data_IF_227289593037
#
_entry.id   IF_227289593037
#
_cell.length_a   1.000
_cell.length_b   1.000
_cell.length_c   1.000
_cell.angle_alpha   90.00
_cell.angle_beta   90.00
_cell.angle_gamma   90.00
#
_symmetry.space_group_name_H-M   'P 1'
#
loop_
_entity.id
_entity.type
_entity.pdbx_description
1 polymer ?
#
# COMPACT_ATOMS: atom_id res chain seq x y z
N UNK A 1 -1.54 -3.67 -24.40
CA UNK A 1 -2.18 -5.11 -22.84
C UNK A 1 -1.23 -6.08 -22.80
N UNK A 2 -0.57 -6.13 -22.35
CA UNK A 2 0.64 -7.44 -22.00
C UNK A 2 0.22 -7.95 -20.75
N UNK A 3 -0.31 -9.05 -21.21
CA UNK A 3 -1.09 -10.33 -20.38
C UNK A 3 0.32 -11.08 -20.26
N UNK A 4 1.05 -10.89 -19.03
CA UNK A 4 2.25 -11.50 -18.16
C UNK A 4 1.92 -12.29 -17.36
N UNK A 5 1.36 -13.53 -17.69
CA UNK A 5 1.14 -14.55 -16.68
C UNK A 5 2.69 -14.52 -15.89
N UNK A 6 2.40 -14.98 -14.75
CA UNK A 6 4.14 -15.52 -13.95
C UNK A 6 5.33 -14.44 -13.61
N UNK A 7 5.57 -13.85 -12.66
CA UNK A 7 6.39 -12.65 -11.81
C UNK A 7 7.61 -12.68 -13.10
N UNK A 8 7.29 -11.35 -13.69
CA UNK A 8 8.58 -10.95 -14.71
C UNK A 8 8.53 -9.67 -13.96
N UNK A 9 10.16 -9.31 -13.57
CA UNK A 9 10.60 -8.25 -13.10
C UNK A 9 11.23 -7.68 -14.45
N UNK A 10 10.55 -6.83 -14.92
CA UNK A 10 11.17 -5.95 -16.15
C UNK A 10 11.03 -3.97 -15.84
N UNK A 11 11.54 -3.52 -15.98
CA UNK A 11 12.22 -2.04 -15.27
C UNK A 11 11.39 -0.90 -15.19
N UNK A 12 10.31 -1.03 -16.20
CA UNK A 12 9.61 -0.77 -16.49
C UNK A 12 8.28 -1.68 -17.47
N UNK A 13 7.34 -1.86 -16.19
CA UNK A 13 6.06 -2.39 -17.33
C UNK A 13 4.57 -1.88 -17.48
N UNK A 14 4.56 -1.52 -18.34
CA UNK A 14 3.08 -1.31 -19.01
C UNK A 14 1.94 -2.13 -18.62
N UNK A 15 1.16 -2.14 -18.54
CA UNK A 15 -0.42 -2.61 -18.04
C UNK A 15 -0.37 -4.00 -18.06
N UNK A 16 -0.12 -4.03 -16.96
CA UNK A 16 -0.34 -5.76 -17.09
C UNK A 16 -1.73 -6.59 -16.02
N UNK A 17 -2.87 -6.79 -17.09
CA UNK A 17 -4.05 -7.21 -16.63
C UNK A 17 -3.46 -8.88 -16.33
N UNK A 18 -2.91 -9.60 -15.42
CA UNK A 18 -2.67 -11.02 -15.22
C UNK A 18 -3.64 -11.53 -14.71
N UNK A 19 -4.61 -12.55 -15.69
CA UNK A 19 -5.69 -13.17 -14.97
C UNK A 19 -5.53 -14.28 -14.15
N UNK A 20 -4.12 -14.41 -13.53
CA UNK A 20 -3.71 -15.97 -13.21
C UNK A 20 -3.02 -15.45 -11.71
N UNK A 21 -4.08 -15.95 -11.00
CA UNK A 21 -4.08 -16.63 -9.78
C UNK A 21 -3.03 -16.10 -8.88
N UNK A 22 -1.58 -16.25 -8.73
CA UNK A 22 -0.44 -16.50 -7.92
C UNK A 22 0.81 -14.66 -7.71
N UNK A 23 0.59 -14.09 -8.07
CA UNK A 23 1.21 -13.04 -7.93
C UNK A 23 1.91 -12.15 -9.20
N UNK A 24 2.09 -10.76 -8.85
CA UNK A 24 3.25 -10.05 -9.67
C UNK A 24 4.31 -9.21 -8.92
N UNK A 25 5.39 -9.57 -9.26
CA UNK A 25 6.41 -9.34 -8.68
C UNK A 25 7.29 -8.17 -9.62
N UNK A 26 7.72 -7.08 -9.28
CA UNK A 26 8.62 -6.02 -10.52
C UNK A 26 9.58 -5.89 -9.70
N UNK A 27 11.02 -5.62 -9.94
CA UNK A 27 12.23 -5.23 -9.60
C UNK A 27 11.69 -3.56 -9.94
N UNK A 28 11.38 -2.87 -10.59
CA UNK A 28 11.31 -1.51 -10.78
C UNK A 28 9.60 -0.65 -10.26
N UNK A 29 9.29 0.69 -11.57
CA UNK A 29 8.14 0.67 -11.64
C UNK A 29 7.33 0.01 -11.69
N UNK A 30 6.00 -0.39 -11.16
CA UNK A 30 4.74 -0.89 -11.57
C UNK A 30 3.81 0.22 -11.87
N UNK A 31 3.39 0.75 -13.28
CA UNK A 31 2.57 1.80 -13.54
C UNK A 31 0.81 1.37 -13.98
N UNK A 32 0.25 2.14 -13.69
CA UNK A 32 -1.31 2.17 -14.62
C UNK A 32 -1.71 1.11 -13.92
N UNK A 33 -2.42 -0.13 -13.89
CA UNK A 33 -3.42 -1.28 -13.48
C UNK A 33 -2.98 -2.46 -13.23
N UNK A 34 -2.40 -2.58 -12.16
CA UNK A 34 -1.86 -4.40 -11.57
C UNK A 34 -2.55 -5.35 -10.93
N UNK A 35 -3.16 -6.13 -11.07
CA UNK A 35 -3.99 -7.08 -10.70
C UNK A 35 -3.51 -8.85 -10.29
N UNK A 36 -3.59 -9.22 -9.00
CA UNK A 36 -2.98 -10.36 -9.35
C UNK A 36 -3.92 -10.69 -7.93
N UNK A 37 -4.17 -12.30 -7.65
CA UNK A 37 -4.34 -13.14 -6.78
C UNK A 37 -4.39 -13.11 -5.26
N UNK A 38 -3.06 -13.41 -5.22
CA UNK A 38 -2.36 -13.79 -3.80
C UNK A 38 -1.40 -11.90 -3.26
N UNK A 39 -0.44 -11.94 -4.21
CA UNK A 39 0.46 -10.88 -4.10
C UNK A 39 1.01 -9.61 -5.46
N UNK A 40 1.27 -8.60 -5.25
CA UNK A 40 1.69 -7.47 -5.63
C UNK A 40 3.32 -6.85 -5.19
N UNK A 41 4.38 -7.30 -5.58
CA UNK A 41 5.23 -6.60 -4.75
C UNK A 41 6.69 -6.17 -6.29
N UNK A 42 6.63 -4.89 -5.46
CA UNK A 42 7.74 -3.48 -6.67
C UNK A 42 8.10 -2.45 -5.70
N UNK A 43 9.47 -2.17 -5.98
CA UNK A 43 9.87 -0.68 -4.86
C UNK A 43 8.82 0.42 -5.70
N UNK A 44 8.34 0.46 -6.95
CA UNK A 44 7.47 1.19 -6.59
C UNK A 44 5.74 0.66 -7.37
N UNK A 45 5.23 1.50 -7.03
CA UNK A 45 3.50 1.58 -7.60
C UNK A 45 2.89 2.52 -7.44
N UNK A 46 2.86 3.07 -9.05
CA UNK A 46 2.01 4.07 -9.27
C UNK A 46 1.18 4.14 -10.50
N UNK A 47 -0.43 4.41 -9.80
CA UNK A 47 -1.55 3.80 -9.75
C UNK A 47 -2.58 2.98 -9.23
N UNK A 48 -3.27 2.04 -10.13
CA UNK A 48 -4.43 1.06 -9.13
C UNK A 48 -3.29 -0.59 -9.29
N UNK A 49 -3.49 -0.86 -7.59
CA UNK A 49 -3.19 -2.18 -7.41
C UNK A 49 -4.01 -2.76 -6.75
N UNK A 50 -4.21 -4.33 -6.81
CA UNK A 50 -5.44 -5.30 -6.50
C UNK A 50 -4.45 -6.46 -6.39
N UNK A 51 -4.74 -7.34 -4.84
CA UNK A 51 -3.77 -8.01 -4.86
C UNK A 51 -4.44 -8.58 -3.38
N UNK A 52 -4.14 -9.80 -2.63
CA UNK A 52 -4.32 -10.01 -1.71
C UNK A 52 -3.64 -9.10 -0.56
N UNK A 53 -2.31 -9.50 -0.94
CA UNK A 53 -1.27 -8.67 0.06
C UNK A 53 -0.48 -7.85 -1.33
N UNK A 54 -0.02 -6.75 -0.89
CA UNK A 54 1.04 -5.57 -1.81
C UNK A 54 1.90 -5.30 -0.77
N UNK A 55 2.74 -5.28 -1.17
CA UNK A 55 4.26 -4.74 -0.58
C UNK A 55 5.26 -3.62 -1.46
N UNK A 56 5.81 -2.66 -1.40
CA UNK A 56 6.59 -1.86 -2.05
C UNK A 56 6.96 -0.42 -0.93
N UNK A 57 8.23 0.26 -1.80
CA UNK A 57 8.84 1.09 -0.98
C UNK A 57 7.85 2.45 -0.83
N UNK A 58 7.73 2.56 -2.29
CA UNK A 58 7.08 3.96 -2.85
C UNK A 58 5.30 3.47 -3.30
N UNK A 59 4.47 3.69 -2.59
CA UNK A 59 2.98 3.84 -3.26
C UNK A 59 2.75 5.31 -3.67
N UNK A 60 1.62 5.66 -5.06
CA UNK A 60 1.32 6.78 -5.73
C UNK A 60 0.03 6.57 -6.42
N UNK A 61 -0.84 6.07 -5.44
CA UNK A 61 -2.51 5.87 -6.31
C UNK A 61 -3.34 5.42 -5.36
N UNK A 62 -4.33 4.35 -6.29
CA UNK A 62 -5.19 3.64 -5.16
C UNK A 62 -4.35 2.06 -4.72
N UNK A 63 -4.78 1.68 -3.29
CA UNK A 63 -4.20 0.13 -3.37
C UNK A 63 -5.85 -0.59 -2.93
N UNK A 64 -5.82 -1.74 -2.98
CA UNK A 64 -6.98 -2.63 -2.89
C UNK A 64 -6.30 -4.49 -2.46
N UNK A 65 -5.72 -3.97 -0.92
CA UNK A 65 -5.27 -5.08 -0.29
C UNK A 65 -5.69 -5.80 0.53
N UNK A 66 -7.07 -6.69 0.11
CA UNK A 66 -7.84 -7.09 1.12
C UNK A 66 -6.98 -7.88 2.80
N UNK A 67 -5.84 -8.83 2.34
CA UNK A 67 -5.13 -8.94 3.69
C UNK A 67 -4.43 -8.72 4.40
N UNK A 68 -3.25 -7.91 3.48
CA UNK A 68 -1.94 -6.84 4.05
C UNK A 68 -1.71 -6.11 2.96
N UNK A 69 -1.26 -4.83 3.61
CA UNK A 69 -0.47 -3.83 3.10
C UNK A 69 0.66 -3.86 3.86
N UNK A 70 1.96 -3.26 2.95
CA UNK A 70 2.92 -3.10 3.65
C UNK A 70 4.02 -2.15 2.58
N UNK A 71 4.65 -0.74 3.39
CA UNK A 71 5.47 -0.17 2.89
C UNK A 71 6.46 -0.32 3.98
N UNK A 72 7.69 -0.59 2.92
CA UNK A 72 9.20 -1.12 3.55
C UNK A 72 9.92 0.54 4.30
N UNK A 73 10.76 0.61 5.49
CA UNK A 73 11.21 1.24 5.75
C UNK A 73 12.06 2.38 5.10
N UNK A 74 11.21 3.91 5.65
CA UNK A 74 11.55 5.09 4.96
C UNK A 74 10.81 5.43 3.26
N UNK A 75 10.01 4.21 3.12
CA UNK A 75 8.94 4.34 2.26
C UNK A 75 8.16 5.03 2.60
N UNK A 76 6.97 5.70 1.45
CA UNK A 76 6.17 6.25 0.82
C UNK A 76 4.58 5.58 0.62
N UNK A 77 3.34 5.83 1.20
CA UNK A 77 2.27 5.78 0.52
C UNK A 77 1.16 7.06 0.33
N UNK A 78 1.09 7.44 -1.04
CA UNK A 78 0.44 8.29 -1.39
C UNK A 78 -0.60 8.47 -2.27
N UNK A 79 -1.65 8.07 -1.77
CA UNK A 79 -3.26 7.69 -1.89
C UNK A 79 -4.22 7.47 -1.01
N UNK A 80 -4.83 6.72 -1.67
CA UNK A 80 -5.88 5.83 -1.27
C UNK A 80 -5.29 4.08 -0.71
N UNK A 81 -5.64 4.06 0.40
CA UNK A 81 -5.35 2.14 0.56
C UNK A 81 -6.69 1.54 1.59
N UNK A 82 -6.68 0.32 0.96
CA UNK A 82 -8.26 -0.47 1.12
C UNK A 82 -7.19 -2.03 1.83
N UNK A 83 -6.97 -1.90 2.72
CA UNK A 83 -6.36 -3.31 3.49
C UNK A 83 -7.37 -3.73 4.69
N UNK A 84 -7.34 -5.09 4.95
CA UNK A 84 -7.47 -5.13 6.49
C UNK A 84 -6.18 -5.05 8.02
N UNK A 85 -5.06 -5.26 7.72
CA UNK A 85 -3.81 -4.85 7.97
C UNK A 85 -3.23 -3.99 6.98
N UNK A 86 -2.61 -2.50 7.89
CA UNK A 86 -1.86 -1.92 6.99
C UNK A 86 -0.62 -1.81 7.59
N UNK A 87 0.72 -1.82 7.58
CA UNK A 87 2.37 -1.77 7.98
C UNK A 87 3.00 -0.60 7.57
N UNK A 88 2.90 0.30 7.59
CA UNK A 88 3.28 1.80 6.82
C UNK A 88 4.67 2.03 7.71
N UNK A 89 5.90 0.92 7.67
CA UNK A 89 7.20 1.16 7.70
C UNK A 89 7.48 2.93 7.75
N UNK A 90 7.25 3.93 6.79
CA UNK A 90 7.46 4.98 6.15
C UNK A 90 6.66 6.26 6.87
N UNK A 91 6.02 7.22 5.53
CA UNK A 91 5.17 8.34 5.74
C UNK A 91 3.82 7.56 4.83
N UNK A 92 2.56 7.39 5.87
CA UNK A 92 0.90 7.13 5.19
C UNK A 92 0.78 8.92 4.87
N UNK A 93 0.98 9.02 3.35
CA UNK A 93 -0.16 10.30 3.36
C UNK A 93 -1.51 10.53 2.56
N UNK A 94 -2.34 10.56 2.54
CA UNK A 94 -4.07 10.25 1.97
C UNK A 94 -4.66 9.38 2.86
N UNK A 95 -5.69 8.57 1.87
CA UNK A 95 -6.48 7.72 3.09
C UNK A 95 -5.77 6.16 3.23
N UNK A 96 -5.73 5.72 4.38
CA UNK A 96 -5.91 4.32 4.62
C UNK A 96 -7.36 4.16 5.74
N UNK A 97 -7.59 2.88 5.18
CA UNK A 97 -8.56 1.97 5.44
C UNK A 97 -8.92 0.45 5.70
N UNK A 98 -8.85 0.52 6.95
CA UNK A 98 -8.27 -1.16 7.29
C UNK A 98 -9.18 -1.48 8.88
N UNK A 99 -8.73 -2.82 8.88
CA UNK A 99 -8.91 -3.55 10.74
C UNK A 99 -7.81 -2.42 11.61
N UNK A 100 -6.97 -2.83 10.81
CA UNK A 100 -5.62 -2.20 11.71
C UNK A 100 -4.97 -1.31 10.48
N UNK A 101 -4.16 -0.45 11.53
CA UNK A 101 -3.72 0.82 10.96
C UNK A 101 -2.02 0.99 11.43
N UNK A 102 -0.95 0.90 11.07
CA UNK A 102 0.08 1.05 11.50
C UNK A 102 0.90 1.91 10.98
N UNK A 103 0.96 2.98 10.89
CA UNK A 103 2.10 3.85 10.42
C UNK A 103 3.32 4.36 11.16
N UNK A 104 4.74 4.59 10.86
CA UNK A 104 5.50 5.48 11.06
C UNK A 104 5.02 7.22 11.69
N UNK A 105 4.53 7.73 10.16
CA UNK A 105 4.59 8.99 10.42
C UNK A 105 2.99 9.05 9.26
N UNK A 106 2.08 9.94 9.72
CA UNK A 106 0.55 10.01 9.66
C UNK A 106 0.86 11.14 8.77
N UNK A 107 0.44 11.42 7.62
CA UNK A 107 0.01 12.85 6.76
C UNK A 107 -1.26 12.78 5.67
N UNK A 108 -2.25 12.29 6.98
CA UNK A 108 -3.86 11.91 6.41
C UNK A 108 -4.73 11.59 7.24
N UNK A 109 -5.49 10.82 6.79
CA UNK A 109 -6.42 9.56 7.60
C UNK A 109 -6.27 8.48 7.64
N UNK A 110 -6.42 7.86 8.80
CA UNK A 110 -6.81 6.47 9.13
C UNK A 110 -7.92 6.20 9.40
N UNK A 111 -9.13 5.06 9.09
CA UNK A 111 -10.02 4.54 9.38
C UNK A 111 -9.99 3.36 9.74
N UNK A 112 -10.48 2.95 10.87
CA UNK A 112 -10.21 1.51 11.39
C UNK A 112 -10.14 1.30 12.49
N UNK A 113 -10.92 -0.02 13.51
CA UNK A 113 -10.86 -0.75 14.29
C UNK A 113 -9.14 -0.03 15.32
N UNK A 114 -8.35 -0.11 14.91
CA UNK A 114 -6.99 0.20 15.67
C UNK A 114 -6.09 1.29 14.55
N UNK A 115 -6.04 2.36 15.02
CA UNK A 115 -4.94 3.21 14.05
C UNK A 115 -3.68 3.62 14.83
N UNK A 116 -2.50 3.35 14.42
CA UNK A 116 -1.53 3.60 15.15
C UNK A 116 -0.82 4.48 14.58
N UNK A 117 -0.31 5.87 14.92
CA UNK A 117 0.55 6.59 14.17
C UNK A 117 1.98 7.25 15.44
N UNK A 118 3.16 6.61 14.54
CA UNK A 118 4.39 6.78 15.54
C UNK A 118 4.33 7.86 15.68
N UNK A 119 4.59 8.85 14.81
CA UNK A 119 4.91 10.27 14.63
C UNK A 119 4.26 11.18 15.04
N UNK A 120 2.49 10.88 16.37
CA UNK A 120 1.93 11.29 17.00
C UNK A 120 2.62 11.18 18.66
N UNK A 121 2.45 12.43 19.54
CA UNK A 121 2.94 11.80 20.67
C UNK A 121 1.61 11.90 21.79
N UNK A 122 2.11 10.72 22.98
CA UNK A 122 1.49 10.58 24.19
C UNK A 122 0.15 9.87 23.69
N UNK A 123 -1.38 9.95 24.47
CA UNK A 123 -2.41 9.09 24.30
C UNK A 123 -3.14 9.46 22.90
N UNK A 124 -2.59 10.20 22.00
CA UNK A 124 -2.87 10.12 20.04
C UNK A 124 -2.15 9.09 19.52
N UNK A 125 -1.47 8.24 19.85
CA UNK A 125 -0.28 7.33 19.34
C UNK A 125 -1.58 6.18 18.93
N UNK A 126 -2.10 5.58 19.62
CA UNK A 126 -3.19 4.92 19.31
C UNK A 126 -5.02 5.59 19.41
N UNK A 127 -5.56 5.20 18.27
CA UNK A 127 -6.96 5.81 18.65
C UNK A 127 -7.96 5.06 17.63
N UNK A 128 -8.49 4.49 18.51
CA UNK A 128 -9.90 3.69 17.84
C UNK A 128 -10.54 4.14 16.83
N UNK A 129 -11.21 3.69 15.52
CA UNK A 129 -12.02 3.90 14.73
C UNK A 129 -11.81 5.67 13.99
N UNK A 130 -11.23 6.82 13.75
CA UNK A 130 -10.71 7.55 13.54
C UNK A 130 -9.08 7.86 13.75
N UNK A 131 -8.15 8.01 12.97
CA UNK A 131 -7.20 8.69 13.26
C UNK A 131 -6.79 9.85 12.01
N UNK A 132 -6.37 11.14 12.17
CA UNK A 132 -5.47 12.07 11.35
C UNK A 132 -4.59 12.77 11.91
N UNK A 133 -3.53 13.25 10.81
CA UNK A 133 -2.75 13.72 11.26
C UNK A 133 -2.32 14.77 10.32
N UNK A 134 -1.05 15.59 10.55
CA UNK A 134 -0.77 16.47 8.88
C UNK A 134 0.64 16.29 9.61
N UNK A 135 2.09 15.58 8.63
CA UNK A 135 3.65 15.74 8.93
C UNK A 135 3.39 17.40 8.32
N UNK A 136 4.35 18.22 9.79
CA UNK A 136 5.04 19.59 9.34
C UNK A 136 6.50 19.81 8.99
#
# INVERSE_FOLDING_TARGET
>A
MTITGVGLGAGEMSPVCSSRAFGIGAGGTLKWVSIAGIGIGAPRIEGLAIASAIGSENVRGVVIAPAYFRIEKGGRMNGVNLSAYNDVRGTQQGLAIGIFNDARSLDGVQLGLLNYAANKRGGTRPLPIVNYARAR
#
